data_IF_761981974282
#
_entry.id   IF_761981974282
#
_cell.length_a   1.000
_cell.length_b   1.000
_cell.length_c   1.000
_cell.angle_alpha   90.00
_cell.angle_beta   90.00
_cell.angle_gamma   90.00
#
_symmetry.space_group_name_H-M   'P 1'
#
loop_
_entity.id
_entity.type
_entity.pdbx_description
1 polymer ?
#
# COMPACT_ATOMS: atom_id res chain seq x y z
N UNK A 1 49.35 60.14 7.27
CA UNK A 1 50.45 59.93 5.94
C UNK A 1 50.88 58.47 6.40
N UNK A 2 50.48 56.99 5.67
CA UNK A 2 50.49 57.16 4.58
C UNK A 2 49.60 56.31 3.63
N UNK A 3 48.95 56.81 2.33
CA UNK A 3 48.55 56.04 1.74
C UNK A 3 49.25 54.94 1.02
N UNK A 4 48.35 54.03 0.01
CA UNK A 4 49.11 53.44 -1.51
C UNK A 4 48.77 51.89 -1.10
N UNK A 5 48.14 50.97 -1.52
CA UNK A 5 47.93 50.66 -2.64
C UNK A 5 48.51 49.44 -2.92
N UNK A 6 47.97 48.22 -3.02
CA UNK A 6 47.37 47.43 -4.13
C UNK A 6 46.68 46.40 -4.35
N UNK A 7 45.95 45.69 -4.77
CA UNK A 7 44.81 44.85 -5.23
C UNK A 7 45.97 43.47 -5.79
N UNK A 8 45.67 42.68 -5.24
CA UNK A 8 45.47 41.20 -5.85
C UNK A 8 44.32 40.12 -5.54
N UNK A 9 43.90 39.70 -6.73
CA UNK A 9 42.86 38.76 -6.49
C UNK A 9 43.55 37.24 -7.07
N UNK A 10 43.30 36.69 -5.94
CA UNK A 10 43.42 35.34 -6.19
C UNK A 10 42.37 34.22 -6.04
N UNK A 11 41.36 33.74 -6.73
CA UNK A 11 40.48 33.04 -6.35
C UNK A 11 40.95 32.02 -6.96
N UNK A 12 41.48 30.92 -5.77
CA UNK A 12 40.83 29.66 -6.74
C UNK A 12 39.76 28.50 -5.89
N UNK A 13 38.96 28.88 -6.47
CA UNK A 13 38.05 27.01 -6.33
C UNK A 13 37.99 26.02 -6.99
N UNK A 14 38.29 25.17 -6.32
CA UNK A 14 38.91 23.95 -6.40
C UNK A 14 37.23 23.12 -7.08
N UNK A 15 37.20 23.36 -7.95
CA UNK A 15 35.78 22.44 -8.84
C UNK A 15 36.70 21.56 -9.68
N UNK A 16 36.46 19.80 -9.27
CA UNK A 16 37.15 18.56 -9.79
C UNK A 16 35.93 18.14 -11.01
N UNK A 17 35.80 18.38 -11.89
CA UNK A 17 34.74 18.28 -12.91
C UNK A 17 35.06 16.62 -13.95
N UNK A 18 34.74 15.83 -14.26
CA UNK A 18 33.89 14.99 -15.39
C UNK A 18 34.81 13.94 -15.22
N UNK A 19 35.15 12.39 -14.94
CA UNK A 19 35.74 11.66 -15.96
C UNK A 19 34.46 11.03 -16.91
N UNK A 20 33.96 11.22 -17.61
CA UNK A 20 32.96 10.68 -18.54
C UNK A 20 33.61 9.15 -19.34
N UNK A 21 32.84 8.29 -19.11
CA UNK A 21 32.92 7.20 -19.84
C UNK A 21 31.85 6.51 -20.90
N UNK A 22 32.21 7.15 -21.88
CA UNK A 22 30.97 6.36 -22.45
C UNK A 22 31.00 4.93 -23.14
N UNK A 23 29.80 4.17 -22.55
CA UNK A 23 29.53 3.24 -22.60
C UNK A 23 28.20 3.41 -23.42
N UNK A 24 28.48 3.50 -24.80
CA UNK A 24 27.77 2.79 -25.87
C UNK A 24 26.77 1.67 -25.80
N UNK A 25 25.90 1.35 -24.98
CA UNK A 25 25.08 -0.38 -25.52
C UNK A 25 23.86 -0.05 -24.64
N UNK A 26 22.64 -0.51 -25.63
CA UNK A 26 21.50 -0.78 -25.48
C UNK A 26 20.55 -0.23 -24.41
N UNK A 27 19.32 0.38 -25.06
CA UNK A 27 18.38 1.51 -24.40
C UNK A 27 17.43 0.18 -23.41
N UNK A 28 18.04 0.01 -22.32
CA UNK A 28 16.84 -0.27 -21.03
C UNK A 28 16.61 1.03 -20.60
N UNK A 29 14.76 0.92 -20.04
CA UNK A 29 14.46 2.26 -19.68
C UNK A 29 15.13 2.30 -18.07
N UNK A 30 15.43 3.01 -17.79
CA UNK A 30 16.42 3.10 -16.24
C UNK A 30 16.13 2.81 -15.42
N UNK A 31 16.29 1.97 -14.75
CA UNK A 31 15.87 1.78 -13.08
C UNK A 31 16.34 2.46 -12.04
N UNK A 32 15.54 3.37 -11.95
CA UNK A 32 16.45 4.19 -10.74
C UNK A 32 17.02 3.38 -9.64
N UNK A 33 18.16 4.06 -9.28
CA UNK A 33 18.77 3.29 -7.97
C UNK A 33 18.02 3.32 -6.88
N UNK A 34 17.87 2.24 -5.96
CA UNK A 34 17.50 2.30 -4.52
C UNK A 34 18.19 2.93 -3.97
N UNK A 35 17.98 3.99 -3.43
CA UNK A 35 18.37 5.19 -2.30
C UNK A 35 18.20 4.48 -0.98
N UNK A 36 18.44 4.23 -0.22
CA UNK A 36 18.63 3.39 1.37
C UNK A 36 17.89 4.40 1.86
N UNK A 37 16.23 4.50 1.45
CA UNK A 37 15.37 5.31 1.97
C UNK A 37 13.83 4.58 1.19
N UNK A 38 12.83 4.37 2.43
CA UNK A 38 11.46 3.80 1.47
C UNK A 38 10.76 4.94 1.17
N UNK A 39 11.11 4.82 -0.90
CA UNK A 39 10.32 6.12 -1.32
C UNK A 39 9.12 4.94 -1.81
N UNK A 40 7.71 5.40 -1.23
CA UNK A 40 6.61 5.11 -1.56
C UNK A 40 5.57 5.64 -2.41
N UNK A 41 5.86 5.44 -3.86
CA UNK A 41 5.30 5.71 -5.10
C UNK A 41 4.21 6.28 -5.48
N UNK A 42 2.97 6.23 -3.91
CA UNK A 42 1.87 7.10 -4.10
C UNK A 42 1.57 8.19 -3.25
N UNK A 43 2.28 8.43 -2.13
CA UNK A 43 2.77 9.72 -1.39
C UNK A 43 3.87 10.29 -1.02
N UNK A 44 4.99 9.95 -1.84
CA UNK A 44 6.31 10.67 -2.33
C UNK A 44 6.34 10.72 -3.57
N UNK A 45 5.36 11.05 -4.23
CA UNK A 45 5.27 12.38 -5.34
C UNK A 45 5.08 13.32 -5.25
N UNK A 46 5.68 13.91 -6.24
CA UNK A 46 4.98 15.97 -5.99
C UNK A 46 3.56 16.04 -6.00
N UNK A 47 3.11 16.86 -4.91
CA UNK A 47 1.38 16.97 -5.05
C UNK A 47 0.87 16.99 -6.72
N UNK A 48 1.57 17.84 -7.06
CA UNK A 48 1.10 18.21 -8.42
C UNK A 48 0.81 16.99 -9.56
N UNK A 49 1.48 15.86 -9.53
CA UNK A 49 1.54 14.90 -10.19
C UNK A 49 0.44 13.84 -9.81
N UNK A 50 -0.15 14.10 -8.51
CA UNK A 50 -0.64 13.02 -8.42
C UNK A 50 -2.63 12.92 -8.83
N UNK A 51 -2.73 11.61 -9.18
CA UNK A 51 -3.61 11.62 -9.94
C UNK A 51 -4.86 11.02 -8.68
N UNK A 52 -4.70 10.83 -8.12
CA UNK A 52 -6.14 10.27 -7.11
C UNK A 52 -6.01 11.27 -5.79
N UNK A 53 -7.32 11.44 -4.72
CA UNK A 53 -7.40 12.20 -3.65
C UNK A 53 -6.71 11.53 -2.53
N UNK A 54 -6.28 12.78 -1.88
CA UNK A 54 -5.47 12.76 -0.79
C UNK A 54 -5.66 12.69 0.25
N UNK A 55 -5.44 11.82 1.45
CA UNK A 55 -5.68 11.56 2.75
C UNK A 55 -5.06 12.61 3.41
N UNK A 56 -5.43 12.86 4.30
CA UNK A 56 -4.82 13.70 5.60
C UNK A 56 -3.72 12.82 6.65
N UNK A 57 -3.77 11.42 6.45
CA UNK A 57 -2.93 10.52 6.96
C UNK A 57 -2.80 9.25 5.92
N UNK A 58 -1.79 8.60 6.11
CA UNK A 58 -1.51 7.48 5.04
C UNK A 58 -2.04 6.32 5.64
N UNK A 59 -2.65 6.18 7.14
CA UNK A 59 -2.91 4.94 7.39
C UNK A 59 -2.07 4.64 8.31
N UNK A 60 -2.26 3.36 9.22
CA UNK A 60 -1.67 2.89 10.61
C UNK A 60 -2.59 2.81 11.50
N UNK A 61 -1.58 2.62 12.87
CA UNK A 61 -2.10 2.37 13.91
C UNK A 61 -2.32 3.60 15.17
N UNK A 62 -3.73 3.51 15.63
CA UNK A 62 -4.13 4.76 16.61
C UNK A 62 -5.14 4.04 17.67
N UNK A 63 -4.33 4.82 19.04
CA UNK A 63 -5.53 4.34 20.45
C UNK A 63 -6.56 5.04 20.82
N UNK A 64 -7.14 6.34 19.96
CA UNK A 64 -8.24 6.82 19.84
C UNK A 64 -8.98 7.12 19.12
N UNK A 65 -10.18 7.63 18.83
CA UNK A 65 -10.61 8.32 17.79
C UNK A 65 -9.52 9.11 17.00
N UNK A 66 -9.55 9.41 15.59
CA UNK A 66 -8.59 9.99 14.75
C UNK A 66 -9.71 11.04 14.01
N UNK A 67 -9.83 12.06 13.35
CA UNK A 67 -10.08 12.58 12.20
C UNK A 67 -9.21 12.55 10.73
N UNK A 68 -10.02 11.98 9.77
CA UNK A 68 -9.62 11.59 8.63
C UNK A 68 -10.20 13.35 7.67
N UNK A 69 -9.22 13.51 6.95
CA UNK A 69 -9.58 14.49 5.83
C UNK A 69 -9.56 14.16 4.47
N UNK A 70 -10.19 14.34 3.01
CA UNK A 70 -9.81 13.88 2.16
C UNK A 70 -9.49 15.44 1.46
N UNK A 71 -8.50 15.51 0.43
CA UNK A 71 -8.75 16.64 -0.55
C UNK A 71 -8.57 16.19 -2.14
N UNK A 72 -9.00 16.52 -2.71
CA UNK A 72 -9.02 16.81 -4.30
C UNK A 72 -7.17 17.47 -4.62
N UNK A 73 -6.67 16.46 -5.48
CA UNK A 73 -5.43 16.30 -5.78
C UNK A 73 -5.38 17.63 -7.01
N UNK A 74 -4.27 18.76 -6.85
CA UNK A 74 -4.11 20.08 -7.80
C UNK A 74 -4.09 20.07 -8.78
N UNK A 75 -4.28 18.86 -9.63
CA UNK A 75 -4.40 18.41 -11.09
C UNK A 75 -5.70 18.44 -11.27
N UNK A 76 -6.91 18.30 -10.45
CA UNK A 76 -8.47 17.86 -10.05
C UNK A 76 -9.09 19.19 -9.74
N UNK A 77 -8.08 20.54 -9.54
CA UNK A 77 -9.11 21.66 -9.12
C UNK A 77 -9.36 22.04 -10.34
N UNK A 78 -10.86 21.65 -10.35
CA UNK A 78 -11.82 22.63 -10.90
C UNK A 78 -13.31 22.49 -9.86
N UNK A 79 -14.22 23.17 -10.32
CA UNK A 79 -15.50 23.77 -9.87
C UNK A 79 -16.30 22.35 -9.86
N UNK A 80 -16.46 21.41 -10.36
CA UNK A 80 -17.28 20.17 -10.67
C UNK A 80 -16.86 19.24 -9.93
N UNK A 81 -15.73 19.23 -9.78
CA UNK A 81 -15.13 17.86 -8.70
C UNK A 81 -16.07 17.31 -7.68
N UNK A 82 -16.56 15.93 -7.54
CA UNK A 82 -16.66 14.87 -6.39
C UNK A 82 -16.04 14.16 -5.83
N UNK A 83 -15.54 14.57 -4.62
CA UNK A 83 -15.09 12.83 -3.46
C UNK A 83 -15.76 11.71 -3.47
N UNK A 84 -16.53 10.68 -4.09
CA UNK A 84 -16.93 9.45 -3.49
C UNK A 84 -16.19 8.41 -2.90
N UNK A 85 -16.49 7.82 -1.58
CA UNK A 85 -15.89 7.37 -0.54
C UNK A 85 -16.86 6.04 -0.36
N UNK A 86 -15.71 5.02 0.18
CA UNK A 86 -16.41 3.80 0.63
C UNK A 86 -15.83 3.47 1.97
N UNK A 87 -16.21 2.48 2.87
CA UNK A 87 -15.64 1.91 4.13
C UNK A 87 -15.85 0.73 4.52
N UNK A 88 -16.34 -0.14 3.48
CA UNK A 88 -16.83 -1.43 3.45
C UNK A 88 -15.05 -2.31 3.00
N UNK A 89 -14.41 -1.12 1.98
CA UNK A 89 -13.17 -2.23 1.08
C UNK A 89 -13.90 -2.18 -0.40
N UNK A 90 -14.81 -1.62 -0.68
CA UNK A 90 -15.47 -1.62 -1.87
C UNK A 90 -14.78 -0.64 -2.94
N UNK A 91 -14.81 -0.87 -4.12
CA UNK A 91 -14.22 0.49 -4.87
C UNK A 91 -15.80 1.63 -5.27
N UNK A 92 -14.97 3.26 -4.58
CA UNK A 92 -16.08 3.94 -5.11
C UNK A 92 -16.45 4.18 -6.61
N UNK A 93 -18.12 4.38 -6.88
CA UNK A 93 -18.72 4.84 -8.10
C UNK A 93 -19.36 6.17 -7.84
N UNK A 94 -19.91 6.24 -9.08
CA UNK A 94 -20.65 7.85 -9.31
C UNK A 94 -21.80 7.83 -7.93
N UNK A 95 -22.23 6.38 -7.87
CA UNK A 95 -23.71 6.46 -7.16
C UNK A 95 -23.14 6.39 -5.43
N UNK A 96 -21.76 6.05 -5.04
CA UNK A 96 -21.47 6.29 -3.33
C UNK A 96 -21.26 7.14 -2.69
N UNK A 97 -21.13 7.14 -1.40
CA UNK A 97 -21.43 8.33 -0.73
C UNK A 97 -20.13 9.71 -0.67
N UNK A 98 -21.10 10.47 -1.15
CA UNK A 98 -20.05 11.78 -1.25
C UNK A 98 -19.86 12.13 -0.11
N UNK A 99 -18.16 12.87 -0.43
CA UNK A 99 -17.67 13.05 0.54
C UNK A 99 -18.33 14.81 0.83
N UNK A 100 -18.27 15.12 2.19
CA UNK A 100 -19.10 16.62 2.41
C UNK A 100 -17.68 17.74 2.55
N UNK A 101 -16.32 17.07 2.64
CA UNK A 101 -15.06 18.14 2.86
C UNK A 101 -15.31 18.24 4.50
N UNK A 102 -15.93 17.82 5.40
CA UNK A 102 -16.11 17.36 7.07
C UNK A 102 -14.98 16.23 7.74
N UNK A 103 -14.87 16.19 8.94
CA UNK A 103 -13.94 15.38 9.23
C UNK A 103 -14.98 13.81 9.40
N UNK A 104 -14.07 13.29 8.96
CA UNK A 104 -14.31 11.62 8.61
C UNK A 104 -14.22 11.12 9.87
N UNK A 105 -14.45 10.72 10.97
CA UNK A 105 -14.16 10.11 13.07
C UNK A 105 -14.31 8.49 12.72
N UNK A 106 -12.65 8.37 12.49
CA UNK A 106 -12.22 6.60 12.77
C UNK A 106 -12.39 6.48 14.34
N UNK A 107 -13.14 5.52 14.72
CA UNK A 107 -13.44 4.21 13.71
C UNK A 107 -14.94 4.33 13.03
N UNK A 108 -15.50 5.28 13.87
CA UNK A 108 -16.86 5.48 13.81
C UNK A 108 -17.55 5.72 12.44
N UNK A 109 -17.03 6.09 11.38
CA UNK A 109 -17.81 6.30 9.74
C UNK A 109 -17.98 4.83 9.45
N UNK A 110 -17.00 3.95 9.94
CA UNK A 110 -17.05 2.45 9.54
C UNK A 110 -15.58 1.79 9.60
N UNK A 111 -15.94 0.51 10.50
CA UNK A 111 -15.02 -0.30 10.37
C UNK A 111 -15.70 -1.92 10.76
N UNK A 112 -14.76 -3.05 10.44
CA UNK A 112 -14.76 -4.29 10.43
C UNK A 112 -14.11 -4.23 12.22
N UNK A 113 -14.82 -5.46 13.24
CA UNK A 113 -14.34 -5.54 13.98
C UNK A 113 -14.06 -6.63 14.59
N UNK A 114 -12.54 -7.26 15.18
CA UNK A 114 -12.46 -8.22 15.52
C UNK A 114 -13.16 -9.15 16.52
N UNK A 115 -13.75 -8.59 16.95
CA UNK A 115 -14.50 -9.78 18.13
C UNK A 115 -16.13 -8.87 17.74
N UNK A 116 -17.45 -9.76 17.36
CA UNK A 116 -18.75 -9.25 17.42
C UNK A 116 -19.27 -8.85 18.51
N UNK A 117 -18.65 -8.62 19.37
CA UNK A 117 -19.31 -7.54 20.72
C UNK A 117 -18.07 -6.31 20.68
N UNK A 118 -19.39 -5.28 20.66
CA UNK A 118 -18.57 -3.83 20.69
C UNK A 118 -18.15 -3.66 22.09
N UNK A 119 -17.02 -3.86 22.18
CA UNK A 119 -16.55 -3.50 23.76
C UNK A 119 -14.83 -3.04 23.38
N UNK A 120 -14.29 -2.37 24.25
CA UNK A 120 -12.64 -1.69 23.97
C UNK A 120 -11.85 -2.03 23.77
N UNK A 121 -12.22 -4.00 23.73
CA UNK A 121 -11.09 -4.64 23.71
C UNK A 121 -10.92 -5.06 22.08
N UNK A 122 -11.70 -4.91 21.39
CA UNK A 122 -11.94 -5.03 20.14
C UNK A 122 -11.02 -3.97 19.22
N UNK A 123 -10.10 -4.94 18.18
CA UNK A 123 -9.43 -4.37 17.33
C UNK A 123 -10.59 -3.98 16.27
N UNK A 124 -10.52 -2.77 15.96
CA UNK A 124 -11.55 -1.59 14.63
C UNK A 124 -10.60 -1.18 13.43
N UNK A 125 -10.56 -2.20 12.39
CA UNK A 125 -10.37 -1.76 10.91
C UNK A 125 -11.09 -1.42 9.97
N UNK A 126 -10.93 -0.52 9.81
CA UNK A 126 -11.26 1.13 8.63
C UNK A 126 -10.56 0.66 7.64
N UNK A 127 -11.02 0.80 6.51
CA UNK A 127 -10.62 0.76 4.99
C UNK A 127 -11.23 1.77 4.42
N UNK A 128 -10.83 2.76 4.22
CA UNK A 128 -11.33 3.96 3.19
C UNK A 128 -10.93 3.75 2.21
N UNK A 129 -11.55 3.48 0.87
CA UNK A 129 -11.50 4.07 -0.20
C UNK A 129 -11.67 5.48 -1.12
N UNK A 130 -11.69 6.43 -1.70
CA UNK A 130 -11.78 7.27 -2.13
C UNK A 130 -11.32 7.47 -3.73
N UNK A 131 -12.61 8.08 -4.93
CA UNK A 131 -12.30 8.45 -6.26
C UNK A 131 -12.62 9.98 -5.93
N UNK A 132 -12.23 10.82 -7.48
CA UNK A 132 -12.37 12.01 -7.49
C UNK A 132 -13.55 11.54 -9.34
N UNK A 133 -14.61 12.88 -9.07
CA UNK A 133 -15.52 12.24 -10.01
C UNK A 133 -15.97 13.62 -10.80
N UNK A 134 -16.10 13.80 -11.93
CA UNK A 134 -16.39 15.38 -12.95
C UNK A 134 -17.93 15.18 -12.69
N UNK A 135 -18.02 16.37 -13.15
CA UNK A 135 -19.55 16.62 -13.19
C UNK A 135 -20.44 15.94 -13.48
N UNK A 136 -20.11 15.10 -14.92
CA UNK A 136 -20.62 13.83 -15.89
C UNK A 136 -20.92 12.30 -14.81
N UNK A 137 -19.85 12.33 -13.92
CA UNK A 137 -19.74 11.51 -13.06
C UNK A 137 -19.24 10.58 -13.56
N UNK A 138 -18.02 10.77 -14.53
CA UNK A 138 -16.87 9.93 -14.93
C UNK A 138 -15.65 10.38 -13.70
N UNK A 139 -14.75 8.80 -13.19
CA UNK A 139 -13.96 8.76 -12.91
C UNK A 139 -12.89 9.57 -13.19
N UNK A 140 -11.99 10.49 -12.24
CA UNK A 140 -10.79 10.85 -12.58
C UNK A 140 -9.71 10.22 -11.94
N UNK A 141 -9.00 9.55 -12.60
CA UNK A 141 -7.79 9.29 -12.31
C UNK A 141 -7.81 7.51 -11.38
N UNK A 142 -7.28 7.81 -10.34
CA UNK A 142 -6.69 6.77 -9.38
C UNK A 142 -7.73 6.33 -7.64
N UNK A 143 -8.24 5.23 -7.84
CA UNK A 143 -8.56 5.17 -6.13
C UNK A 143 -7.83 5.25 -5.56
N UNK A 144 -7.78 6.41 -4.31
CA UNK A 144 -6.73 6.32 -3.15
C UNK A 144 -7.85 5.33 -2.03
N UNK A 145 -6.76 4.39 -1.37
CA UNK A 145 -6.86 3.03 -0.63
C UNK A 145 -6.02 3.52 0.75
N UNK A 146 -6.48 3.40 1.83
CA UNK A 146 -6.20 3.38 3.28
C UNK A 146 -6.38 2.90 4.00
N UNK A 147 -5.77 1.69 5.43
CA UNK A 147 -6.05 0.86 6.05
C UNK A 147 -5.62 1.55 7.39
N UNK A 148 -6.46 2.19 8.55
CA UNK A 148 -6.57 2.44 9.79
C UNK A 148 -7.21 1.59 11.00
N UNK A 149 -6.27 1.71 11.99
CA UNK A 149 -6.47 -0.07 13.14
C UNK A 149 -6.37 0.87 14.61
N UNK A 150 -7.74 0.88 14.91
CA UNK A 150 -8.04 1.42 16.63
C UNK A 150 -7.44 0.19 16.70
N UNK A 151 -6.00 0.42 17.99
CA UNK A 151 -5.85 -0.61 18.56
C UNK A 151 -6.79 -1.01 19.74
N UNK A 152 -6.89 -1.74 20.97
CA UNK A 152 -7.84 -2.21 21.66
C UNK A 152 -7.17 -1.68 23.17
N UNK A 153 -7.98 -1.45 24.08
CA UNK A 153 -7.66 -1.31 25.25
C UNK A 153 -7.60 -2.34 25.61
N UNK A 154 -6.59 -2.28 26.96
CA UNK A 154 -6.65 -3.40 27.88
C UNK A 154 -6.05 -2.52 29.41
N UNK A 155 -6.59 -2.98 30.23
CA UNK A 155 -6.89 -2.70 31.60
C UNK A 155 -7.20 -1.20 31.33
N UNK A 156 -7.85 -0.32 30.47
CA UNK A 156 -8.10 1.11 30.13
C UNK A 156 -7.06 2.08 29.93
N UNK A 157 -5.92 1.58 28.94
CA UNK A 157 -4.97 2.01 28.56
C UNK A 157 -4.71 1.17 27.21
N UNK A 158 -4.41 1.78 26.44
CA UNK A 158 -4.19 1.75 24.42
C UNK A 158 -3.00 0.02 24.68
N UNK A 159 -3.48 -0.80 24.07
CA UNK A 159 -2.19 -1.99 23.91
C UNK A 159 -1.42 -1.30 23.05
N UNK A 160 -0.04 -1.07 22.24
CA UNK A 160 0.38 -1.07 21.50
C UNK A 160 1.19 -2.00 21.22
N UNK A 161 1.32 -3.24 22.35
CA UNK A 161 2.04 -4.26 21.72
C UNK A 161 0.98 -5.17 21.56
N UNK A 162 0.16 -5.00 20.87
CA UNK A 162 -1.20 -6.13 20.55
C UNK A 162 -0.57 -6.52 19.39
N UNK A 163 0.43 -6.41 18.85
CA UNK A 163 1.08 -6.82 17.66
C UNK A 163 2.79 -6.50 17.51
N UNK A 164 3.11 -7.72 17.61
CA UNK A 164 4.84 -7.70 17.73
C UNK A 164 5.25 -8.63 16.45
N UNK A 165 4.28 -8.61 15.53
CA UNK A 165 5.39 -9.15 14.23
C UNK A 165 4.46 -8.20 12.88
N UNK A 166 4.91 -8.14 11.96
CA UNK A 166 4.57 -7.10 10.63
C UNK A 166 3.39 -7.15 10.21
N UNK A 167 2.30 -6.45 9.77
CA UNK A 167 1.13 -6.42 9.62
C UNK A 167 0.88 -5.81 8.02
N UNK A 168 -0.02 -7.08 7.18
CA UNK A 168 0.10 -6.99 6.27
C UNK A 168 -1.80 -6.99 5.97
N UNK A 169 -2.16 -5.60 5.28
CA UNK A 169 -3.44 -5.03 4.76
C UNK A 169 -3.25 -5.62 3.37
N UNK A 170 -4.61 -6.31 2.68
CA UNK A 170 -5.07 -6.56 1.51
C UNK A 170 -6.37 -6.42 1.42
N UNK A 171 -6.54 -5.18 0.47
CA UNK A 171 -8.06 -4.73 -0.08
C UNK A 171 -8.22 -4.94 -1.62
N UNK A 172 -9.45 -5.36 -1.63
CA UNK A 172 -10.10 -5.72 -3.48
C UNK A 172 -10.81 -5.87 -3.27
N UNK A 173 -11.80 -5.74 -4.56
CA UNK A 173 -13.06 -5.82 -4.69
C UNK A 173 -13.53 -7.42 -4.06
N UNK A 174 -14.85 -7.24 -3.28
CA UNK A 174 -15.07 -8.82 -2.99
C UNK A 174 -15.54 -9.51 -4.32
N UNK A 175 -16.15 -9.26 -5.43
CA UNK A 175 -16.14 -9.87 -7.05
C UNK A 175 -14.86 -10.08 -7.36
N UNK A 176 -13.49 -10.05 -6.69
CA UNK A 176 -12.32 -10.81 -7.30
C UNK A 176 -12.15 -11.56 -6.52
N UNK A 177 -12.52 -11.84 -5.38
CA UNK A 177 -12.75 -12.81 -4.25
C UNK A 177 -13.69 -14.11 -4.78
N UNK A 178 -14.91 -13.47 -4.41
CA UNK A 178 -16.35 -14.42 -4.56
C UNK A 178 -17.06 -15.05 -5.92
N UNK A 179 -16.75 -14.04 -6.48
CA UNK A 179 -17.35 -13.72 -8.19
C UNK A 179 -17.47 -15.39 -9.08
N UNK A 180 -18.39 -16.09 -8.84
CA UNK A 180 -18.22 -17.29 -9.54
C UNK A 180 -17.77 -17.65 -11.04
N UNK A 181 -17.48 -16.83 -11.40
CA UNK A 181 -16.74 -17.14 -12.68
C UNK A 181 -15.57 -16.25 -12.86
N UNK A 182 -15.11 -15.22 -11.89
CA UNK A 182 -13.94 -14.85 -12.05
C UNK A 182 -13.14 -14.94 -10.42
N UNK A 183 -14.13 -14.91 -9.47
CA UNK A 183 -13.79 -14.46 -8.27
C UNK A 183 -12.38 -15.83 -7.96
N UNK A 184 -11.53 -15.43 -7.34
CA UNK A 184 -10.24 -16.41 -6.73
C UNK A 184 -10.78 -17.56 -5.52
N UNK A 185 -11.14 -17.30 -4.59
CA UNK A 185 -12.08 -18.03 -4.00
C UNK A 185 -12.65 -19.47 -4.75
N UNK A 186 -13.51 -18.53 -5.78
CA UNK A 186 -14.98 -19.13 -6.20
C UNK A 186 -14.53 -20.41 -7.69
N UNK A 187 -13.19 -20.13 -7.41
CA UNK A 187 -12.33 -21.10 -9.02
C UNK A 187 -11.16 -21.00 -8.38
N UNK A 188 -10.80 -22.14 -7.58
CA UNK A 188 -9.16 -22.80 -6.99
C UNK A 188 -8.34 -22.96 -7.68
N UNK A 189 -8.78 -23.51 -9.00
CA UNK A 189 -8.06 -24.55 -9.37
C UNK A 189 -7.24 -23.37 -10.75
N UNK A 190 -8.20 -21.94 -11.04
CA UNK A 190 -7.14 -21.29 -11.52
C UNK A 190 -5.64 -20.75 -11.56
N UNK A 191 -4.99 -20.56 -12.88
CA UNK A 191 -3.70 -20.41 -13.32
C UNK A 191 -3.21 -18.98 -13.76
N UNK A 192 -1.87 -18.74 -13.87
CA UNK A 192 -1.30 -18.05 -14.61
C UNK A 192 -1.61 -16.49 -14.01
N UNK A 193 -1.52 -15.12 -15.27
CA UNK A 193 -1.83 -14.31 -15.24
C UNK A 193 -3.23 -13.52 -15.10
N UNK A 194 -4.30 -14.62 -15.93
CA UNK A 194 -5.47 -14.49 -16.45
C UNK A 194 -6.21 -14.66 -14.78
N UNK A 195 -5.88 -15.22 -13.85
CA UNK A 195 -6.48 -15.12 -12.15
C UNK A 195 -5.24 -14.12 -11.38
N UNK A 196 -4.68 -13.62 -11.93
CA UNK A 196 -4.75 -12.17 -11.26
C UNK A 196 -5.43 -11.64 -10.90
N UNK A 197 -5.85 -10.68 -9.73
CA UNK A 197 -7.18 -9.37 -9.47
C UNK A 197 -6.40 -8.41 -8.87
N UNK A 198 -6.53 -7.14 -8.92
CA UNK A 198 -5.82 -6.02 -8.78
C UNK A 198 -6.04 -6.14 -7.16
N UNK A 199 -5.34 -5.63 -6.43
CA UNK A 199 -5.65 -5.67 -4.39
C UNK A 199 -4.73 -4.69 -4.50
N UNK A 200 -5.22 -3.57 -3.20
CA UNK A 200 -4.03 -2.34 -2.98
C UNK A 200 -3.41 -3.40 -1.68
N UNK A 201 -2.18 -3.04 -1.45
CA UNK A 201 -1.53 -3.84 -0.48
C UNK A 201 -0.59 -2.85 0.33
N UNK A 202 -1.06 -2.95 1.35
CA UNK A 202 0.07 -2.05 2.75
C UNK A 202 0.74 -3.38 3.92
N UNK A 203 1.59 -2.53 3.88
CA UNK A 203 2.75 -3.48 4.77
C UNK A 203 2.91 -2.34 6.17
N UNK A 204 3.00 -2.70 7.00
CA UNK A 204 2.98 -2.17 8.24
C UNK A 204 4.41 -2.98 9.09
N UNK A 205 5.25 -2.12 9.58
CA UNK A 205 6.61 -3.20 10.73
C UNK A 205 5.69 -3.57 11.93
N UNK A 206 6.73 -4.44 12.82
CA UNK A 206 6.38 -5.13 14.05
C UNK A 206 5.96 -3.79 15.17
N UNK A 207 6.63 -2.34 14.99
CA UNK A 207 6.77 -1.37 15.40
C UNK A 207 5.68 -0.54 15.11
N UNK A 208 4.62 -0.64 14.01
CA UNK A 208 3.43 -0.18 13.44
C UNK A 208 3.76 1.02 12.46
N UNK A 209 5.06 1.18 12.12
CA UNK A 209 5.97 1.87 10.78
C UNK A 209 5.17 1.03 9.69
N UNK A 210 4.71 2.17 8.97
CA UNK A 210 4.00 2.24 7.43
C UNK A 210 5.79 1.83 6.45
N UNK A 211 5.29 0.69 5.88
CA UNK A 211 6.95 0.32 4.97
C UNK A 211 6.55 0.65 3.69
N UNK A 212 5.30 0.63 2.94
CA UNK A 212 4.44 0.32 1.90
C UNK A 212 3.43 0.35 1.95
N UNK A 213 2.46 0.76 0.54
CA UNK A 213 1.43 1.00 0.20
C UNK A 213 1.02 0.77 -0.97
N UNK A 214 0.80 0.29 -1.72
CA UNK A 214 0.97 0.31 -3.23
C UNK A 214 -0.49 -0.63 -3.85
N UNK A 215 -0.58 0.08 -5.19
CA UNK A 215 -1.68 -1.58 -6.00
C UNK A 215 -0.82 -2.73 -6.43
N UNK A 216 -1.41 -3.59 -6.30
CA UNK A 216 -0.56 -4.89 -6.92
C UNK A 216 -1.46 -6.20 -7.30
N UNK A 217 -1.29 -7.05 -7.96
CA UNK A 217 -2.00 -8.18 -8.20
C UNK A 217 -1.61 -9.24 -7.24
N UNK A 218 -3.36 -9.90 -7.28
CA UNK A 218 -2.92 -11.22 -6.32
C UNK A 218 -3.45 -12.61 -6.99
N UNK A 219 -3.14 -13.56 -6.41
CA UNK A 219 -3.60 -14.59 -6.88
C UNK A 219 -3.36 -15.60 -5.71
N UNK A 220 -4.21 -16.52 -5.68
CA UNK A 220 -3.96 -18.13 -5.21
C UNK A 220 -2.77 -18.56 -5.25
N UNK A 221 -1.90 -19.31 -4.31
CA UNK A 221 -0.29 -19.47 -4.54
C UNK A 221 -0.86 -21.12 -4.05
N UNK A 222 0.62 -22.23 -4.20
CA UNK A 222 0.22 -23.54 -4.25
C UNK A 222 -0.13 -24.24 -5.17
N UNK A 223 -1.15 -25.99 -5.03
CA UNK A 223 -1.62 -26.65 -6.26
C UNK A 223 -2.67 -27.15 -5.23
N UNK A 224 -2.70 -27.85 -4.66
CA UNK A 224 -3.92 -28.46 -3.76
C UNK A 224 -4.35 -27.69 -3.04
N UNK A 225 -3.13 -27.38 -2.18
CA UNK A 225 -3.92 -26.39 -0.89
C UNK A 225 -4.09 -25.23 -1.03
N UNK A 226 -4.49 -24.88 -2.37
CA UNK A 226 -5.32 -23.86 -2.79
C UNK A 226 -6.74 -23.55 -2.02
N UNK A 227 -7.20 -25.36 -2.59
CA UNK A 227 -8.59 -25.42 -1.96
C UNK A 227 -8.77 -25.33 0.01
N UNK A 228 -7.48 -25.15 0.65
CA UNK A 228 -8.13 -25.16 1.95
C UNK A 228 -8.63 -23.76 2.23
N UNK A 229 -9.19 -23.82 3.54
CA UNK A 229 -10.07 -22.19 4.14
C UNK A 229 -8.88 -21.34 3.97
N UNK A 230 -8.48 -21.21 5.08
CA UNK A 230 -7.12 -20.30 4.70
C UNK A 230 -6.25 -20.46 3.48
N UNK A 231 -6.30 -19.56 2.55
CA UNK A 231 -5.55 -19.67 1.57
C UNK A 231 -3.71 -18.65 1.62
N UNK A 232 -3.07 -19.48 0.73
CA UNK A 232 -1.92 -18.93 0.17
C UNK A 232 -1.97 -17.92 -0.84
N UNK A 233 -1.41 -17.13 -0.65
CA UNK A 233 -1.29 -15.59 -1.58
C UNK A 233 0.03 -15.44 -2.60
N UNK A 234 -0.04 -15.41 -3.61
CA UNK A 234 1.17 -14.58 -4.14
C UNK A 234 0.94 -13.31 -4.89
N UNK A 235 1.31 -12.00 -4.09
CA UNK A 235 1.41 -10.85 -4.26
C UNK A 235 2.38 -10.52 -5.39
N UNK A 236 1.89 -9.78 -6.54
CA UNK A 236 2.92 -8.98 -7.25
C UNK A 236 2.96 -8.02 -7.74
N UNK A 237 4.02 -6.93 -7.78
CA UNK A 237 4.37 -5.53 -7.96
C UNK A 237 4.03 -5.53 -9.38
N UNK A 238 2.78 -5.18 -9.88
CA UNK A 238 2.49 -4.49 -10.97
C UNK A 238 2.88 -3.37 -11.33
N UNK A 239 2.91 -2.98 -12.72
CA UNK A 239 2.80 -1.40 -13.62
C UNK A 239 1.19 -1.53 -13.23
N UNK A 240 1.35 0.19 -13.47
CA UNK A 240 0.11 0.81 -13.82
C UNK A 240 -0.72 0.25 -14.96
N UNK A 241 -0.29 -0.08 -15.95
CA UNK A 241 -0.76 -0.83 -17.29
C UNK A 241 -1.13 -2.07 -17.04
N UNK A 242 -0.97 -2.82 -16.13
CA UNK A 242 -1.06 -4.48 -16.14
C UNK A 242 -2.69 -4.73 -16.59
N UNK A 243 -3.25 -4.19 -15.47
CA UNK A 243 -4.91 -4.26 -15.71
C UNK A 243 -5.56 -3.83 -16.92
N UNK A 244 -4.94 -2.66 -17.40
CA UNK A 244 -5.87 -2.04 -18.54
C UNK A 244 -6.76 -1.31 -17.75
N UNK A 245 -6.58 -0.27 -16.86
CA UNK A 245 -7.51 0.38 -16.25
C UNK A 245 -6.50 1.37 -15.64
N UNK A 246 -7.19 2.62 -15.41
CA UNK A 246 -6.50 3.75 -14.65
C UNK A 246 -7.17 3.97 -13.08
N UNK A 247 -7.97 3.06 -13.14
CA UNK A 247 -8.07 2.99 -12.09
C UNK A 247 -6.82 2.85 -10.31
N UNK A 248 -5.77 2.02 -10.78
CA UNK A 248 -4.99 1.28 -10.23
C UNK A 248 -3.52 1.82 -10.40
N UNK A 249 -2.63 2.05 -9.43
CA UNK A 249 -1.43 2.34 -9.32
C UNK A 249 0.18 1.85 -9.08
N UNK A 250 -0.12 0.72 -9.74
CA UNK A 250 1.21 -0.12 -9.90
C UNK A 250 2.55 0.22 -9.79
N UNK A 251 3.02 0.44 -8.99
CA UNK A 251 4.71 0.88 -8.97
C UNK A 251 5.47 -0.39 -9.75
N UNK A 252 5.55 -1.58 -10.09
CA UNK A 252 6.31 -2.48 -10.46
C UNK A 252 7.03 -3.18 -9.82
N UNK A 253 7.81 -2.53 -8.79
CA UNK A 253 8.79 -3.49 -7.59
C UNK A 253 7.87 -2.80 -6.46
N UNK A 254 7.72 -3.95 -5.73
CA UNK A 254 7.95 -3.48 -3.84
C UNK A 254 9.63 -3.30 -3.41
N UNK A 255 9.85 -2.11 -3.39
CA UNK A 255 10.95 -0.95 -3.10
C UNK A 255 11.11 -1.34 -1.83
N UNK A 256 11.31 -2.17 -0.91
CA UNK A 256 11.44 -2.26 0.45
C UNK A 256 12.15 -3.27 1.30
N UNK A 257 13.19 -3.26 1.63
CA UNK A 257 14.12 -4.48 2.48
C UNK A 257 13.12 -5.11 3.59
N UNK A 258 12.33 -5.93 2.84
CA UNK A 258 11.29 -6.88 3.53
C UNK A 258 12.44 -7.62 4.42
N UNK A 259 13.44 -7.95 3.99
CA UNK A 259 14.05 -9.26 4.99
C UNK A 259 15.65 -8.66 5.09
N UNK A 260 15.98 -7.68 6.00
CA UNK A 260 17.09 -6.94 6.00
C UNK A 260 18.55 -8.03 5.51
N UNK A 261 18.11 -9.04 6.60
CA UNK A 261 19.58 -10.04 6.48
C UNK A 261 19.82 -10.87 5.25
N UNK A 262 18.88 -10.16 4.09
CA UNK A 262 18.47 -10.93 3.17
C UNK A 262 19.54 -10.20 1.99
N UNK A 263 20.69 -10.34 1.97
CA UNK A 263 21.83 -9.75 1.54
C UNK A 263 21.91 -10.48 -0.72
N UNK A 264 22.36 -9.41 -1.07
CA UNK A 264 22.76 -9.51 -2.60
C UNK A 264 23.66 -9.84 -2.72
N UNK A 265 24.42 -10.55 -4.06
CA UNK A 265 25.52 -11.14 -4.01
C UNK A 265 27.34 -10.05 -3.94
N UNK A 266 26.87 -8.68 -4.26
CA UNK A 266 27.20 -7.59 -3.84
C UNK A 266 27.53 -7.43 -1.73
N UNK A 267 26.60 -7.87 -0.98
CA UNK A 267 27.09 -7.97 0.10
C UNK A 267 25.55 -7.18 0.70
N UNK A 268 24.65 -5.96 0.17
CA UNK A 268 23.72 -5.12 0.23
C UNK A 268 22.32 -6.25 0.39
N UNK A 269 21.87 -5.15 0.89
CA UNK A 269 20.62 -5.69 1.56
C UNK A 269 19.66 -5.86 0.61
N UNK A 270 18.77 -6.82 0.26
CA UNK A 270 17.92 -7.15 -1.16
C UNK A 270 16.09 -5.97 -0.94
N UNK A 271 16.80 -4.98 -1.64
CA UNK A 271 15.67 -4.06 -0.78
C UNK A 271 14.72 -3.66 -1.97
N UNK A 272 14.49 -4.74 -2.98
CA UNK A 272 13.66 -4.53 -4.24
C UNK A 272 12.99 -6.33 -4.45
N UNK A 273 11.94 -6.10 -4.53
CA UNK A 273 10.83 -7.62 -5.05
C UNK A 273 9.92 -7.48 -5.89
N UNK A 274 9.67 -8.23 -7.02
CA UNK A 274 8.78 -8.30 -7.63
C UNK A 274 7.58 -9.33 -7.44
N UNK A 275 7.62 -10.13 -6.53
CA UNK A 275 6.32 -10.75 -5.30
C UNK A 275 6.91 -10.81 -3.77
N UNK A 276 5.71 -11.45 -3.59
CA UNK A 276 5.96 -11.41 -2.08
C UNK A 276 4.69 -13.01 -1.78
N UNK A 277 4.77 -13.82 -1.46
CA UNK A 277 4.17 -15.06 -1.27
C UNK A 277 4.38 -15.03 0.45
N UNK A 278 2.27 -14.72 0.80
CA UNK A 278 1.93 -15.38 1.74
C UNK A 278 1.26 -16.56 1.99
N UNK A 279 2.32 -17.83 2.34
CA UNK A 279 1.90 -19.15 3.01
C UNK A 279 1.11 -19.48 3.82
N UNK A 280 0.22 -20.31 3.73
CA UNK A 280 -0.84 -21.00 4.65
C UNK A 280 0.07 -21.55 5.48
N UNK A 281 1.35 -22.24 5.92
CA UNK A 281 1.76 -23.62 6.66
C UNK A 281 1.23 -24.95 5.26
N UNK A 282 0.11 -24.95 4.68
CA UNK A 282 -0.28 -26.09 4.02
C UNK A 282 0.37 -27.72 4.33
N UNK A 283 0.85 -28.39 4.08
CA UNK A 283 1.15 -29.76 4.47
C UNK A 283 1.68 -29.55 6.22
N UNK A 284 2.08 -28.45 6.29
CA UNK A 284 2.71 -28.21 7.64
C UNK A 284 1.55 -28.56 8.86
N UNK A 285 0.52 -27.81 7.92
CA UNK A 285 -0.56 -27.55 8.94
C UNK A 285 -1.76 -28.74 9.20
N UNK A 286 -1.22 -29.62 7.74
CA UNK A 286 -2.34 -30.96 8.17
C UNK A 286 -1.44 -32.27 8.81
N UNK A 287 0.01 -32.13 9.26
CA UNK A 287 0.41 -33.06 9.84
C UNK A 287 0.67 -32.62 10.78
N UNK A 288 0.19 -31.69 11.80
CA UNK A 288 0.17 -31.07 13.24
C UNK A 288 -1.42 -31.29 13.64
N UNK A 289 -2.35 -32.45 14.56
CA UNK A 289 -3.13 -33.13 14.08
C UNK A 289 -4.20 -31.79 14.97
N UNK A 290 -5.20 -31.94 15.00
CA UNK A 290 -6.54 -30.75 15.51
C UNK A 290 -6.09 -31.00 16.97
N UNK A 291 -5.68 -30.31 17.41
CA UNK A 291 -5.91 -29.74 18.74
C UNK A 291 -6.81 -28.83 18.78
N UNK A 292 -8.10 -29.15 19.24
CA UNK A 292 -9.14 -27.97 19.54
C UNK A 292 -8.56 -27.15 20.45
N UNK A 293 -7.70 -26.75 21.13
CA UNK A 293 -7.31 -25.79 21.90
C UNK A 293 -6.69 -24.99 21.20
N UNK A 294 -5.66 -25.01 20.02
CA UNK A 294 -4.93 -23.87 19.38
C UNK A 294 -5.59 -23.75 18.60
N UNK A 295 -6.10 -22.13 17.82
CA UNK A 295 -6.08 -21.95 16.50
C UNK A 295 -5.17 -21.12 16.46
N UNK A 296 -4.10 -21.93 15.51
CA UNK A 296 -3.08 -21.60 14.89
C UNK A 296 -3.24 -20.49 13.51
N UNK A 297 -2.53 -19.21 13.51
CA UNK A 297 -2.76 -18.00 12.42
C UNK A 297 -1.71 -18.58 11.87
#
# INVERSE_FOLDING_TARGET
>A
MNKNSLKWIWAVNLLAVLLLCFFSGCSGAGEEPVESGTRNKTYDRDPSELLQPVFSDRGGFYGNKMALRITVPETFQASDVSIRITFDGSEPDAGSEAYDGGDIILPDAGCVKTDFERNDRNLSVSVVRAACFDGDGNRLGQIATATYIKLPKKDGEVDWNRFNMPVISLVTEEGNLTNPQTGIFANVQGRGSEWERPVHITFFEADGTLAFAQDAGIRLFGSSTRGLAQKSFRITARKEEYFNTDKYDGAGKFRYALFPDRLQSSGEPLAAYDSIVLRNGGNDSILVGEDNSRISF
#
